data_IF_106842773625
#
_entry.id   IF_106842773625
#
_cell.length_a   1.000
_cell.length_b   1.000
_cell.length_c   1.000
_cell.angle_alpha   90.00
_cell.angle_beta   90.00
_cell.angle_gamma   90.00
#
_symmetry.space_group_name_H-M   'P 1'
#
loop_
_entity.id
_entity.type
_entity.pdbx_description
1 polymer ?
#
# COMPACT_ATOMS: atom_id res chain seq x y z
N UNK A 1 20.89 -6.92 1.95
CA UNK A 1 20.79 -5.07 2.00
C UNK A 1 19.82 -5.30 3.30
N UNK A 2 20.55 -4.72 4.23
CA UNK A 2 20.10 -4.31 6.20
C UNK A 2 19.88 -3.01 5.54
N UNK A 3 18.49 -2.30 5.82
CA UNK A 3 18.16 -0.88 5.86
C UNK A 3 19.16 -0.25 6.88
N UNK A 4 19.67 0.11 6.88
CA UNK A 4 20.46 0.93 7.86
C UNK A 4 19.93 1.54 8.43
N UNK A 5 18.81 2.26 8.26
CA UNK A 5 18.32 3.22 8.70
C UNK A 5 17.24 3.59 10.14
N UNK A 6 16.74 2.24 10.42
CA UNK A 6 15.55 1.88 11.27
C UNK A 6 16.09 1.17 12.69
N UNK A 7 16.09 2.22 13.62
CA UNK A 7 16.76 1.89 15.09
C UNK A 7 15.56 1.17 15.48
N UNK A 8 15.17 -0.09 15.85
CA UNK A 8 13.60 -0.17 16.40
C UNK A 8 14.01 -0.27 18.25
N UNK A 9 15.48 0.36 18.56
CA UNK A 9 14.89 0.87 20.24
C UNK A 9 14.70 2.01 20.19
N UNK A 10 14.67 2.65 19.00
CA UNK A 10 14.82 4.34 19.28
C UNK A 10 13.15 4.92 18.77
N UNK A 11 12.58 4.11 18.68
CA UNK A 11 11.30 4.17 18.53
C UNK A 11 10.47 3.80 19.87
N UNK A 12 9.38 4.38 20.30
CA UNK A 12 8.51 4.35 21.50
C UNK A 12 7.42 3.57 21.47
N UNK A 13 7.04 3.18 22.57
CA UNK A 13 5.88 2.40 22.63
C UNK A 13 4.33 2.66 22.07
N UNK A 14 4.46 2.27 20.65
CA UNK A 14 2.59 2.28 20.85
C UNK A 14 2.45 0.59 21.13
N UNK A 15 2.35 0.41 22.01
CA UNK A 15 1.98 -0.88 22.14
C UNK A 15 0.59 -1.23 21.94
N UNK A 16 -0.44 -0.77 22.28
CA UNK A 16 -1.76 -0.96 21.69
C UNK A 16 -1.66 -1.04 20.27
N UNK A 17 -1.00 -0.44 19.64
CA UNK A 17 -1.07 -0.63 17.80
C UNK A 17 -0.69 -1.59 17.84
N UNK A 18 0.78 -1.79 17.98
CA UNK A 18 1.80 -3.26 17.91
C UNK A 18 0.56 -4.37 17.72
N UNK A 19 -0.24 -4.48 19.27
CA UNK A 19 -0.76 -5.38 20.02
C UNK A 19 -2.21 -5.82 18.27
N UNK A 20 -2.51 -4.55 18.11
CA UNK A 20 -3.71 -4.88 17.12
C UNK A 20 -3.14 -5.17 15.79
N UNK A 21 -1.96 -5.54 15.13
CA UNK A 21 -1.02 -5.74 14.21
C UNK A 21 -0.85 -6.90 14.27
N UNK A 22 -0.02 -7.54 15.23
CA UNK A 22 -0.17 -8.99 16.07
C UNK A 22 -1.19 -9.17 15.87
N UNK A 23 -2.18 -8.99 16.44
CA UNK A 23 -3.59 -10.17 16.33
C UNK A 23 -4.00 -10.14 14.77
N UNK A 24 -3.65 -9.24 13.59
CA UNK A 24 -3.69 -9.28 12.56
C UNK A 24 -2.88 -10.35 11.90
N UNK A 25 -1.47 -10.25 11.95
CA UNK A 25 -0.57 -11.32 11.80
C UNK A 25 -0.73 -12.51 12.66
N UNK A 26 -1.55 -12.49 13.54
CA UNK A 26 -1.65 -14.27 13.92
C UNK A 26 -3.18 -14.76 13.61
N UNK A 27 -4.37 -13.92 12.56
CA UNK A 27 -5.23 -14.14 11.63
C UNK A 27 -6.25 -14.48 12.47
N UNK A 28 -6.36 -13.97 13.88
CA UNK A 28 -7.11 -14.31 15.25
C UNK A 28 -8.79 -13.92 14.85
N UNK A 29 -9.23 -13.35 13.80
CA UNK A 29 -10.43 -13.05 13.65
C UNK A 29 -10.28 -12.94 12.06
N UNK A 30 -11.72 -12.09 11.43
CA UNK A 30 -11.99 -12.13 10.32
C UNK A 30 -11.47 -10.91 9.28
N UNK A 31 -10.91 -9.88 10.89
CA UNK A 31 -10.43 -8.34 10.24
C UNK A 31 -8.84 -8.95 9.24
N UNK A 32 -8.20 -8.13 8.23
CA UNK A 32 -7.77 -7.95 7.61
C UNK A 32 -6.90 -6.53 6.80
N UNK A 33 -7.96 -5.69 7.84
CA UNK A 33 -7.41 -4.11 7.40
C UNK A 33 -6.91 -3.38 9.09
N UNK A 34 -5.91 -2.47 9.02
CA UNK A 34 -5.63 -2.16 9.99
C UNK A 34 -5.64 -0.49 9.44
N UNK A 35 -6.68 0.23 9.94
CA UNK A 35 -6.68 1.91 9.34
C UNK A 35 -6.37 2.54 10.34
N UNK A 36 -4.87 3.60 10.60
CA UNK A 36 -4.12 4.13 11.27
C UNK A 36 -4.68 5.01 10.67
N UNK A 37 -5.65 6.54 11.61
CA UNK A 37 -5.61 7.66 10.99
C UNK A 37 -5.16 8.32 12.12
N UNK A 38 -4.64 9.70 12.13
CA UNK A 38 -4.23 10.76 13.04
C UNK A 38 -3.62 11.83 12.27
N UNK A 39 -3.79 13.14 13.03
CA UNK A 39 -2.72 14.20 12.91
C UNK A 39 -1.23 13.93 12.57
N UNK A 40 -0.89 15.20 11.27
CA UNK A 40 0.52 15.27 11.02
C UNK A 40 1.39 14.43 12.46
N UNK A 41 2.54 14.08 12.35
CA UNK A 41 4.31 14.24 13.05
C UNK A 41 3.72 13.05 14.57
N UNK A 42 2.34 12.30 14.43
CA UNK A 42 2.21 12.03 15.37
C UNK A 42 3.34 10.34 15.00
N UNK A 43 4.44 10.43 14.36
CA UNK A 43 4.93 9.03 14.34
C UNK A 43 3.96 7.47 13.55
N UNK A 44 3.00 8.15 12.74
CA UNK A 44 2.77 6.49 11.74
C UNK A 44 3.49 6.21 10.55
N UNK A 45 4.07 6.71 10.20
CA UNK A 45 5.43 6.02 9.27
C UNK A 45 6.21 5.68 10.26
N UNK A 46 7.39 5.64 11.38
CA UNK A 46 8.10 5.27 11.82
C UNK A 46 7.36 4.05 12.99
N UNK A 47 5.98 4.06 12.82
CA UNK A 47 5.24 2.84 13.31
C UNK A 47 5.09 1.85 12.40
N UNK A 48 4.82 2.38 10.80
CA UNK A 48 4.63 1.10 9.83
C UNK A 48 6.05 1.10 9.53
N UNK A 49 6.70 1.43 9.57
CA UNK A 49 8.39 1.44 9.92
C UNK A 49 8.81 -0.24 10.67
N UNK A 50 8.26 0.02 12.12
CA UNK A 50 8.25 -1.21 12.83
C UNK A 50 8.03 -2.23 12.56
N UNK A 51 6.56 -2.38 12.24
CA UNK A 51 5.22 -3.55 11.60
C UNK A 51 6.44 -3.86 10.62
N UNK A 52 6.80 -3.28 9.47
CA UNK A 52 7.48 -3.70 8.55
C UNK A 52 8.59 -4.29 9.09
N UNK A 53 9.52 -3.99 9.95
CA UNK A 53 10.78 -4.39 10.58
C UNK A 53 10.19 -5.67 11.43
N UNK A 54 8.98 -5.77 12.04
CA UNK A 54 8.47 -6.98 12.80
C UNK A 54 7.79 -7.98 11.74
N UNK A 55 7.78 -7.81 10.85
CA UNK A 55 7.65 -8.85 9.67
C UNK A 55 8.57 -9.30 9.39
N UNK A 56 9.94 -8.81 9.30
CA UNK A 56 10.66 -9.21 8.82
C UNK A 56 11.62 -9.98 9.40
N UNK A 57 11.23 -9.67 10.97
CA UNK A 57 12.34 -10.22 11.92
C UNK A 57 11.23 -11.65 12.91
N UNK A 58 9.79 -11.69 12.98
CA UNK A 58 8.99 -12.80 13.06
C UNK A 58 9.63 -14.26 12.33
N UNK A 59 9.16 -15.55 13.57
CA UNK A 59 9.18 -16.48 12.68
C UNK A 59 7.68 -17.06 12.42
N UNK A 60 7.33 -17.91 10.85
CA UNK A 60 8.02 -17.63 9.57
C UNK A 60 8.10 -16.21 9.29
N UNK A 61 9.22 -15.86 8.91
CA UNK A 61 9.17 -14.27 7.95
C UNK A 61 7.75 -13.97 7.20
N UNK A 62 7.12 -13.17 7.33
CA UNK A 62 6.22 -12.35 6.79
C UNK A 62 6.06 -11.07 5.41
N UNK A 63 6.36 -11.30 4.52
CA UNK A 63 6.95 -10.48 3.30
C UNK A 63 5.76 -9.50 3.84
N UNK A 64 6.30 -8.41 3.10
CA UNK A 64 5.91 -7.17 3.36
C UNK A 64 6.25 -6.01 2.67
N UNK A 65 5.48 -4.99 1.82
CA UNK A 65 5.78 -4.31 1.32
C UNK A 65 5.11 -2.53 1.91
N UNK A 66 6.10 -1.56 1.85
CA UNK A 66 5.53 -0.77 2.62
C UNK A 66 5.78 0.79 1.20
N UNK A 67 4.56 1.24 0.90
CA UNK A 67 4.46 2.28 -0.21
C UNK A 67 4.41 3.61 0.21
N UNK A 68 4.75 4.45 0.39
CA UNK A 68 4.89 6.09 0.67
C UNK A 68 3.84 6.40 -0.36
N UNK A 69 2.61 6.77 0.25
CA UNK A 69 1.61 6.59 -1.31
C UNK A 69 1.97 8.29 -2.08
N UNK A 70 2.41 9.22 -1.19
CA UNK A 70 2.80 10.75 -1.47
C UNK A 70 4.22 10.90 -2.72
N UNK A 71 5.06 9.24 -2.50
CA UNK A 71 6.36 9.25 -2.90
C UNK A 71 6.53 8.25 -4.21
N UNK A 72 4.96 8.16 -4.83
CA UNK A 72 4.99 7.30 -5.75
C UNK A 72 5.16 8.26 -7.55
N UNK A 73 6.15 7.41 -8.34
CA UNK A 73 6.72 7.83 -9.56
C UNK A 73 5.81 8.81 -10.60
N UNK A 74 4.51 8.53 -10.31
CA UNK A 74 3.46 9.54 -10.77
C UNK A 74 2.07 8.98 -9.85
N UNK A 75 1.01 9.22 -10.57
CA UNK A 75 -0.23 9.28 -10.12
C UNK A 75 -0.94 8.21 -10.88
N UNK A 76 -0.57 7.32 -10.84
CA UNK A 76 -1.18 6.26 -11.55
C UNK A 76 -1.17 4.78 -10.37
N UNK A 77 -2.37 3.77 -10.29
CA UNK A 77 -1.90 2.73 -9.59
C UNK A 77 -1.47 2.01 -9.97
N UNK A 78 -0.83 1.64 -11.41
CA UNK A 78 0.29 0.92 -12.18
C UNK A 78 1.53 1.16 -11.11
N UNK A 79 1.71 2.17 -10.96
CA UNK A 79 2.79 2.68 -10.34
C UNK A 79 3.03 1.91 -8.84
N UNK A 80 1.85 2.37 -8.25
CA UNK A 80 2.02 1.34 -7.05
C UNK A 80 1.97 -0.16 -6.86
N UNK A 81 1.41 -0.33 -8.21
CA UNK A 81 1.50 -2.29 -8.22
C UNK A 81 3.16 -2.29 -8.28
N UNK A 82 3.45 -1.69 -9.59
CA UNK A 82 5.03 -2.05 -9.61
C UNK A 82 6.13 -1.87 -8.44
N UNK A 83 5.46 -0.97 -7.24
CA UNK A 83 6.43 -0.89 -6.52
C UNK A 83 5.90 -1.95 -5.65
N UNK A 84 4.89 -2.56 -5.45
CA UNK A 84 4.44 -3.60 -4.72
C UNK A 84 5.42 -4.89 -4.90
N UNK A 85 5.00 -5.18 -6.80
CA UNK A 85 5.40 -6.27 -7.18
C UNK A 85 7.24 -6.39 -7.24
N UNK A 86 8.21 -5.21 -7.40
CA UNK A 86 9.29 -5.33 -6.90
C UNK A 86 9.41 -5.40 -5.44
N UNK A 87 9.01 -4.69 -4.56
CA UNK A 87 9.13 -5.32 -3.10
C UNK A 87 8.79 -6.64 -2.46
N UNK A 88 8.01 -7.45 -3.44
CA UNK A 88 7.19 -8.80 -3.51
C UNK A 88 8.15 -9.77 -4.08
N UNK A 89 8.75 -9.50 -4.89
CA UNK A 89 9.08 -10.31 -6.45
C UNK A 89 10.38 -11.01 -5.84
N UNK A 90 10.85 -11.01 -4.41
CA UNK A 90 12.23 -11.92 -4.46
C UNK A 90 11.63 -12.78 -3.58
N UNK A 91 10.21 -13.23 -3.47
CA UNK A 91 10.01 -14.52 -3.11
C UNK A 91 8.51 -15.12 -3.54
N UNK A 92 8.03 -14.10 -4.31
CA UNK A 92 6.58 -14.00 -5.26
C UNK A 92 7.21 -14.15 -6.68
N UNK A 93 6.33 -14.68 -7.61
CA UNK A 93 6.21 -14.58 -8.74
C UNK A 93 5.24 -14.33 -9.18
N UNK A 94 5.01 -13.06 -9.93
CA UNK A 94 4.23 -11.84 -10.76
C UNK A 94 4.11 -12.62 -12.08
N UNK A 95 4.19 -13.66 -12.48
CA UNK A 95 4.57 -14.03 -13.90
C UNK A 95 3.19 -13.27 -14.83
N UNK A 96 2.21 -13.14 -14.42
CA UNK A 96 0.65 -13.40 -15.48
C UNK A 96 0.70 -11.49 -15.27
N UNK A 97 1.54 -10.83 -14.05
CA UNK A 97 1.06 -9.06 -14.28
C UNK A 97 2.36 -8.64 -14.76
N UNK A 98 3.91 -9.54 -15.11
CA UNK A 98 4.95 -9.19 -16.09
C UNK A 98 5.22 -9.45 -17.10
N UNK A 99 4.45 -10.54 -18.11
CA UNK A 99 4.12 -10.84 -19.07
C UNK A 99 2.89 -9.50 -19.53
N UNK A 100 1.98 -9.28 -18.54
CA UNK A 100 1.29 -7.99 -19.45
C UNK A 100 1.87 -6.85 -19.54
N UNK A 101 2.39 -6.53 -18.37
CA UNK A 101 3.56 -5.04 -18.25
C UNK A 101 4.50 -5.14 -19.43
N UNK A 102 5.45 -6.15 -19.92
CA UNK A 102 6.50 -6.84 -21.03
C UNK A 102 5.43 -6.22 -21.68
N UNK A 103 4.25 -6.54 -22.63
CA UNK A 103 3.90 -6.82 -23.37
C UNK A 103 3.24 -5.16 -23.61
N UNK A 104 2.65 -4.42 -22.85
CA UNK A 104 2.13 -3.26 -22.44
C UNK A 104 3.80 -2.52 -23.15
N UNK A 105 4.96 -2.37 -22.66
CA UNK A 105 5.95 -1.75 -22.86
C UNK A 105 6.22 -2.14 -23.81
N UNK A 106 6.35 -3.13 -24.46
CA UNK A 106 7.03 -3.31 -26.14
C UNK A 106 5.64 -3.01 -26.98
N UNK A 107 4.46 -2.61 -26.57
CA UNK A 107 3.64 -2.59 -27.65
C UNK A 107 2.62 -3.63 -28.10
N UNK A 108 3.07 -4.78 -27.71
CA UNK A 108 2.73 -6.17 -27.94
C UNK A 108 1.37 -6.30 -27.29
N UNK A 109 0.35 -5.99 -28.20
CA UNK A 109 -0.84 -6.22 -27.61
C UNK A 109 -1.88 -7.76 -28.22
N UNK A 110 -0.90 -8.59 -28.39
CA UNK A 110 -1.50 -10.13 -28.56
C UNK A 110 -1.82 -10.29 -26.93
N UNK A 111 -0.80 -10.69 -26.27
CA UNK A 111 -0.98 -11.39 -24.82
C UNK A 111 -2.46 -10.31 -24.04
N UNK A 112 -2.62 -9.20 -24.39
CA UNK A 112 -3.77 -8.14 -23.57
C UNK A 112 -4.55 -8.24 -24.67
N UNK A 113 -4.64 -8.60 -26.30
CA UNK A 113 -6.50 -8.76 -26.88
C UNK A 113 -6.96 -10.62 -26.81
N UNK A 114 -5.61 -10.94 -26.14
CA UNK A 114 -6.41 -12.84 -25.84
C UNK A 114 -7.10 -12.57 -24.20
N UNK A 115 -6.38 -11.58 -23.02
CA UNK A 115 -7.18 -11.59 -22.13
C UNK A 115 -8.11 -11.15 -22.23
N UNK A 116 -8.33 -10.10 -22.92
CA UNK A 116 -9.70 -9.17 -23.46
C UNK A 116 -10.62 -9.89 -23.58
N UNK A 117 -11.59 -10.46 -22.83
CA UNK A 117 -12.87 -11.49 -23.33
C UNK A 117 -13.54 -10.82 -24.33
N UNK A 118 -13.21 -10.62 -25.63
CA UNK A 118 -14.18 -10.06 -26.43
C UNK A 118 -15.87 -10.34 -26.53
N UNK A 119 -16.03 -11.82 -25.95
CA UNK A 119 -17.27 -12.38 -26.03
C UNK A 119 -18.08 -11.59 -25.21
N UNK A 120 -17.77 -10.91 -24.01
CA UNK A 120 -18.91 -9.88 -23.77
C UNK A 120 -19.07 -8.61 -23.92
N UNK A 121 -18.32 -8.49 -24.88
CA UNK A 121 -18.58 -6.57 -25.72
C UNK A 121 -20.04 -7.07 -26.80
N UNK A 122 -20.60 -6.61 -26.02
CA UNK A 122 -21.96 -6.31 -26.72
C UNK A 122 -22.02 -4.94 -28.06
N UNK A 123 -21.70 -5.18 -28.90
CA UNK A 123 -21.73 -4.23 -30.05
C UNK A 123 -23.03 -3.56 -30.79
N UNK A 124 -23.89 -4.10 -30.02
CA UNK A 124 -25.22 -3.88 -30.71
C UNK A 124 -25.56 -1.95 -31.00
N UNK A 125 -24.78 -1.29 -30.48
CA UNK A 125 -24.83 0.08 -30.97
C UNK A 125 -23.68 0.98 -31.84
N UNK A 126 -22.94 -0.24 -32.08
CA UNK A 126 -21.12 0.67 -32.64
C UNK A 126 -21.72 0.85 -34.19
N UNK A 127 -21.68 2.15 -34.74
CA UNK A 127 -21.76 2.57 -36.42
C UNK A 127 -19.74 2.27 -36.71
N UNK A 128 -19.73 2.03 -37.46
CA UNK A 128 -18.31 1.63 -37.92
C UNK A 128 -17.13 1.01 -36.79
N UNK A 129 -17.36 0.03 -36.82
CA UNK A 129 -16.15 -1.34 -35.77
C UNK A 129 -15.29 -1.88 -36.95
N UNK A 130 -13.82 -0.84 -36.97
CA UNK A 130 -12.74 -1.37 -37.93
C UNK A 130 -12.31 -2.26 -36.61
N UNK A 131 -12.67 -3.34 -36.97
CA UNK A 131 -12.05 -4.43 -36.34
C UNK A 131 -10.83 -5.14 -36.68
N UNK A 132 -9.58 -4.34 -35.77
CA UNK A 132 -8.53 -4.84 -36.64
C UNK A 132 -7.82 -6.23 -36.23
N UNK A 133 -8.11 -7.31 -37.15
CA UNK A 133 -7.00 -8.55 -36.71
C UNK A 133 -8.14 -9.52 -35.32
N UNK A 134 -9.36 -10.07 -35.90
CA UNK A 134 -9.57 -11.19 -35.40
C UNK A 134 -9.33 -12.65 -36.01
N UNK A 135 -8.82 -13.14 -35.96
CA UNK A 135 -8.62 -14.88 -36.79
C UNK A 135 -9.92 -15.08 -36.36
N UNK A 136 -10.78 -15.14 -36.67
CA UNK A 136 -12.25 -15.97 -36.94
C UNK A 136 -11.83 -16.31 -38.48
N UNK A 137 -11.85 -17.67 -38.40
CA UNK A 137 -12.46 -18.75 -39.44
C UNK A 137 -13.73 -18.12 -39.91
N UNK A 138 -13.90 -17.35 -40.42
CA UNK A 138 -15.20 -16.69 -41.55
C UNK A 138 -14.52 -17.45 -43.02
N UNK A 139 -15.38 -18.62 -42.85
CA UNK A 139 -15.87 -19.52 -44.69
C UNK A 139 -16.05 -18.16 -45.34
N UNK A 140 -16.29 -17.41 -45.63
CA UNK A 140 -16.10 -16.32 -46.55
C UNK A 140 -15.50 -15.16 -46.12
N UNK A 141 -14.23 -14.62 -46.21
CA UNK A 141 -13.92 -13.44 -46.24
C UNK A 141 -13.07 -12.96 -47.84
N UNK A 142 -13.63 -11.86 -48.38
CA UNK A 142 -12.31 -10.76 -49.03
C UNK A 142 -11.22 -10.65 -48.38
N UNK A 143 -10.06 -10.81 -48.71
CA UNK A 143 -8.61 -9.94 -48.87
C UNK A 143 -8.71 -8.65 -47.73
N UNK A 144 -8.36 -8.53 -46.89
CA UNK A 144 -8.34 -7.46 -45.84
C UNK A 144 -7.00 -7.36 -45.52
N UNK A 145 -6.45 -6.19 -46.83
CA UNK A 145 -5.02 -5.80 -46.45
C UNK A 145 -4.34 -5.14 -45.27
N UNK A 146 -3.63 -5.40 -44.01
CA UNK A 146 -3.52 -4.72 -43.23
C UNK A 146 -2.01 -4.34 -43.56
N UNK A 147 -1.91 -3.05 -43.94
CA UNK A 147 -0.79 -2.57 -43.97
C UNK A 147 -0.31 -2.24 -42.51
N UNK A 148 1.00 -2.45 -42.39
CA UNK A 148 1.77 -1.74 -41.08
C UNK A 148 1.99 -0.04 -40.65
N UNK A 149 0.77 0.62 -40.24
CA UNK A 149 0.68 1.32 -40.21
C UNK A 149 0.84 2.02 -38.68
N UNK A 150 1.81 2.69 -38.41
CA UNK A 150 2.65 2.73 -36.80
C UNK A 150 1.31 3.46 -36.05
N UNK A 151 0.80 1.99 -35.53
CA UNK A 151 -0.62 3.04 -34.78
C UNK A 151 -0.31 3.42 -33.28
N UNK A 152 0.01 4.75 -33.38
CA UNK A 152 0.08 5.10 -32.55
C UNK A 152 -1.07 4.54 -31.15
N UNK A 153 -0.38 4.52 -29.95
CA UNK A 153 -1.46 3.71 -29.12
C UNK A 153 -3.19 4.85 -29.04
N UNK A 154 -3.85 4.13 -29.23
CA UNK A 154 -5.02 5.06 -28.79
C UNK A 154 -5.39 5.20 -27.02
N UNK A 155 -5.33 6.16 -26.50
CA UNK A 155 -5.50 6.13 -24.88
C UNK A 155 -6.47 5.00 -24.64
N UNK A 156 -7.38 4.54 -24.86
CA UNK A 156 -8.52 4.01 -24.59
C UNK A 156 -7.84 2.57 -24.79
N UNK A 157 -6.49 1.94 -25.83
CA UNK A 157 -5.60 0.57 -25.29
C UNK A 157 -4.94 0.10 -24.44
N UNK A 158 -4.17 1.71 -24.21
CA UNK A 158 -3.30 2.06 -23.02
C UNK A 158 -4.27 1.66 -22.05
N UNK A 159 -5.21 2.25 -21.51
CA UNK A 159 -6.16 2.08 -20.27
C UNK A 159 -6.27 0.83 -19.74
N UNK A 160 -7.01 0.39 -21.27
CA UNK A 160 -7.47 -1.66 -21.03
C UNK A 160 -6.11 -2.47 -21.08
N UNK A 161 -4.68 -2.26 -21.28
CA UNK A 161 -3.80 -2.59 -21.26
C UNK A 161 -3.24 -2.11 -19.73
N UNK A 162 -3.19 -1.21 -19.15
CA UNK A 162 -3.31 -1.31 -17.40
C UNK A 162 -4.43 -1.84 -16.42
N UNK A 163 -5.60 -1.70 -17.37
CA UNK A 163 -7.13 -2.63 -16.41
C UNK A 163 -6.45 -4.32 -16.32
N UNK A 164 -5.41 -4.94 -17.43
CA UNK A 164 -5.03 -6.20 -18.11
C UNK A 164 -3.77 -6.40 -16.69
N UNK A 165 -2.89 -5.56 -16.38
CA UNK A 165 -1.83 -5.99 -15.97
C UNK A 165 -2.84 -5.50 -14.17
N UNK A 166 -3.17 -4.33 -13.72
CA UNK A 166 -4.12 -4.59 -12.88
C UNK A 166 -4.63 -5.48 -12.19
N UNK A 167 -5.19 -6.25 -12.96
CA UNK A 167 -6.25 -7.64 -12.45
C UNK A 167 -5.44 -8.56 -12.32
N UNK A 168 -3.89 -8.89 -13.38
CA UNK A 168 -3.17 -9.98 -13.64
C UNK A 168 -2.50 -9.91 -12.20
N UNK A 169 -2.03 -8.63 -11.41
CA UNK A 169 -1.37 -8.72 -10.30
C UNK A 169 -2.29 -9.23 -9.33
N UNK A 170 -3.86 -8.94 -9.11
CA UNK A 170 -4.48 -9.61 -8.26
C UNK A 170 -4.82 -10.83 -8.42
N UNK A 171 -4.59 -11.59 -9.61
CA UNK A 171 -4.50 -13.03 -9.56
C UNK A 171 -3.79 -13.61 -9.22
N UNK A 172 -2.28 -13.08 -9.73
CA UNK A 172 -1.31 -13.31 -8.84
C UNK A 172 -0.96 -13.38 -7.14
N UNK A 173 -1.60 -11.86 -6.88
CA UNK A 173 -1.31 -12.18 -5.53
C UNK A 173 -2.58 -12.72 -4.69
N UNK A 174 -3.85 -13.37 -4.81
CA UNK A 174 -4.55 -14.07 -4.60
C UNK A 174 -3.80 -15.55 -4.58
N UNK A 175 -3.44 -15.99 -5.39
CA UNK A 175 -2.35 -17.39 -5.43
C UNK A 175 -1.51 -17.40 -4.62
N UNK A 176 -0.87 -16.33 -4.57
CA UNK A 176 0.30 -16.54 -3.37
C UNK A 176 -0.08 -16.59 -1.91
N UNK A 177 -1.21 -15.85 -1.63
CA UNK A 177 -2.17 -15.89 -0.37
C UNK A 177 -2.78 -16.81 -0.21
N UNK A 178 -2.81 -18.19 -1.12
CA UNK A 178 -3.65 -19.03 -0.41
C UNK A 178 -2.57 -19.93 0.03
N UNK A 179 -1.04 -19.82 -0.09
CA UNK A 179 0.25 -20.37 0.93
C UNK A 179 0.79 -19.65 1.96
N UNK A 180 0.63 -18.27 1.72
CA UNK A 180 1.53 -17.39 2.31
C UNK A 180 0.94 -16.03 2.73
N UNK A 181 1.08 -15.71 4.36
CA UNK A 181 0.88 -14.37 4.72
C UNK A 181 1.52 -13.51 3.77
N UNK A 182 0.57 -12.33 3.41
CA UNK A 182 1.47 -11.02 2.79
C UNK A 182 0.65 -9.49 3.49
N UNK A 183 1.43 -8.94 3.41
CA UNK A 183 1.40 -7.83 4.56
C UNK A 183 1.25 -6.11 3.65
N UNK A 184 0.77 -5.69 2.93
CA UNK A 184 1.03 -4.65 2.18
C UNK A 184 0.38 -3.43 3.47
N UNK A 185 1.05 -2.18 3.17
CA UNK A 185 1.04 -0.88 3.85
C UNK A 185 1.13 0.22 2.71
N UNK A 186 0.25 1.18 3.16
CA UNK A 186 0.20 2.36 2.56
C UNK A 186 0.10 3.54 3.64
N UNK A 187 1.22 4.38 3.64
CA UNK A 187 1.40 5.46 4.21
C UNK A 187 1.00 6.24 3.40
N UNK A 188 0.33 7.71 4.32
CA UNK A 188 0.29 8.98 3.55
C UNK A 188 -1.11 8.85 2.68
N UNK A 189 -1.85 8.41 3.12
CA UNK A 189 -3.01 8.09 2.21
C UNK A 189 -3.55 9.37 2.03
N UNK A 190 -3.78 10.35 2.77
CA UNK A 190 -4.41 11.50 2.56
C UNK A 190 -3.44 12.73 1.65
N UNK A 191 -2.22 11.85 1.28
CA UNK A 191 -1.83 13.16 0.37
C UNK A 191 -1.74 12.10 -1.25
N UNK A 192 -2.40 11.32 -1.29
CA UNK A 192 -2.21 10.22 -2.73
C UNK A 192 -3.31 10.85 -3.57
N UNK A 193 -2.90 10.82 -4.71
CA UNK A 193 -3.41 11.34 -6.01
C UNK A 193 -5.04 10.59 -6.01
N UNK A 194 -6.01 11.41 -6.25
CA UNK A 194 -7.06 10.72 -6.22
C UNK A 194 -7.49 9.93 -7.32
N UNK A 195 -6.98 9.38 -8.51
CA UNK A 195 -6.79 8.31 -9.03
C UNK A 195 -6.42 7.22 -8.32
N UNK A 196 -5.28 7.36 -7.28
CA UNK A 196 -4.85 6.22 -6.63
C UNK A 196 -5.84 5.90 -5.56
N UNK A 197 -6.28 6.87 -4.55
CA UNK A 197 -7.38 6.60 -3.71
C UNK A 197 -8.76 5.67 -4.38
N UNK A 198 -9.08 6.59 -5.49
CA UNK A 198 -10.28 5.77 -6.06
C UNK A 198 -9.73 4.82 -6.31
N UNK A 199 -8.95 4.20 -7.25
CA UNK A 199 -8.18 2.93 -7.48
C UNK A 199 -8.01 1.63 -6.41
N UNK A 200 -7.79 2.46 -4.98
CA UNK A 200 -7.85 1.72 -3.70
C UNK A 200 -8.97 1.38 -3.17
N UNK A 201 -9.83 2.02 -3.30
CA UNK A 201 -11.14 2.19 -2.85
C UNK A 201 -11.55 1.16 -3.45
N UNK A 202 -12.09 1.74 -4.95
CA UNK A 202 -12.89 0.57 -5.98
C UNK A 202 -12.54 -0.93 -6.20
N UNK A 203 -11.18 -1.11 -6.49
CA UNK A 203 -10.74 -1.91 -7.07
C UNK A 203 -10.36 -3.34 -5.85
N UNK A 204 -9.44 -2.32 -5.65
CA UNK A 204 -8.41 -3.08 -4.33
C UNK A 204 -8.80 -3.69 -3.28
N UNK A 205 -9.88 -2.71 -2.00
CA UNK A 205 -10.38 -2.89 -0.99
C UNK A 205 -11.87 -3.78 -1.48
N UNK A 206 -12.21 -3.30 -2.11
CA UNK A 206 -13.55 -3.96 -2.92
C UNK A 206 -12.92 -5.68 -3.18
N UNK A 207 -12.06 -6.01 -4.54
CA UNK A 207 -12.01 -7.10 -4.49
C UNK A 207 -11.15 -8.22 -3.52
N UNK A 208 -10.09 -7.80 -3.12
CA UNK A 208 -8.99 -8.11 -2.24
C UNK A 208 -9.41 -8.64 -0.98
N UNK A 209 -10.31 -7.40 -0.36
CA UNK A 209 -10.74 -7.35 1.54
C UNK A 209 -12.45 -7.62 1.72
N UNK A 210 -13.38 -6.70 1.06
CA UNK A 210 -14.86 -6.81 1.14
C UNK A 210 -15.76 -7.68 0.01
N UNK A 211 -14.82 -8.55 -0.86
CA UNK A 211 -15.24 -9.91 -1.44
C UNK A 211 -15.47 -10.82 -0.08
N UNK A 212 -16.35 -10.96 0.56
CA UNK A 212 -16.21 -11.72 2.03
C UNK A 212 -15.75 -13.04 1.25
N UNK A 213 -16.78 -13.58 -0.41
CA UNK A 213 -16.39 -15.12 -0.80
C UNK A 213 -15.17 -15.39 -1.42
N UNK A 214 -14.39 -14.50 -2.09
CA UNK A 214 -13.21 -14.60 -2.85
C UNK A 214 -11.79 -13.89 -2.66
N UNK A 215 -12.04 -13.26 -1.52
CA UNK A 215 -10.80 -12.01 -0.80
C UNK A 215 -9.92 -13.28 0.21
N UNK A 216 -9.06 -12.97 -0.38
CA UNK A 216 -7.10 -13.84 -0.38
C UNK A 216 -7.29 -14.28 1.46
N UNK A 217 -7.19 -15.22 2.33
CA UNK A 217 -7.31 -15.26 3.71
C UNK A 217 -5.95 -14.99 4.34
N UNK A 218 -5.24 -15.02 3.81
CA UNK A 218 -3.70 -14.27 4.42
C UNK A 218 -3.07 -13.20 3.94
N UNK A 219 -4.06 -12.32 3.38
CA UNK A 219 -3.59 -10.85 3.25
C UNK A 219 -4.18 -10.17 3.91
N UNK A 220 -3.11 -9.10 4.87
CA UNK A 220 -3.63 -7.84 5.58
C UNK A 220 -2.99 -6.60 5.20
N UNK A 221 -3.94 -5.87 5.22
CA UNK A 221 -3.91 -4.08 4.74
C UNK A 221 -3.22 -3.12 5.77
N UNK A 222 -2.02 -2.35 6.09
CA UNK A 222 -2.17 -1.26 7.11
C UNK A 222 -2.10 0.09 5.92
N UNK A 223 -3.35 0.75 5.93
CA UNK A 223 -3.33 2.04 5.46
C UNK A 223 -3.55 3.16 6.78
N UNK A 224 -2.16 3.93 6.54
CA UNK A 224 -1.95 4.98 7.43
C UNK A 224 -2.66 6.42 6.58
N UNK A 225 -2.91 7.64 7.35
CA UNK A 225 -3.09 8.90 6.79
C UNK A 225 -3.68 9.77 7.80
N UNK A 226 -3.61 10.90 7.28
CA UNK A 226 -4.62 12.01 8.15
C UNK A 226 -6.07 11.93 7.96
N UNK A 227 -6.48 11.51 6.76
CA UNK A 227 -7.77 10.56 6.41
C UNK A 227 -7.45 9.50 5.89
N UNK A 228 -8.31 8.40 5.98
CA UNK A 228 -8.28 6.79 5.69
C UNK A 228 -9.25 6.85 5.16
N UNK A 229 -9.61 5.77 4.02
CA UNK A 229 -10.97 5.46 3.13
C UNK A 229 -12.26 5.64 4.33
N UNK A 230 -13.24 6.10 3.65
CA UNK A 230 -14.53 6.19 4.37
C UNK A 230 -15.50 5.24 4.57
N UNK A 231 -14.87 3.94 5.32
CA UNK A 231 -15.28 2.48 5.25
C UNK A 231 -17.12 2.67 5.48
N UNK A 232 -17.15 3.09 6.61
CA UNK A 232 -18.63 3.22 6.97
C UNK A 232 -19.51 3.88 6.20
N UNK A 233 -19.35 4.58 4.83
CA UNK A 233 -19.64 4.75 3.98
C UNK A 233 -19.99 3.92 2.80
N UNK A 234 -19.59 3.34 2.48
CA UNK A 234 -18.91 2.84 1.15
C UNK A 234 -19.55 1.18 1.21
N UNK A 235 -19.22 0.23 2.52
CA UNK A 235 -19.65 -0.75 2.87
C UNK A 235 -20.56 -0.86 4.22
N UNK A 236 -21.03 -2.10 4.15
CA UNK A 236 -22.31 -2.86 5.13
C UNK A 236 -21.87 -2.36 6.74
N UNK A 237 -22.19 -1.96 7.60
CA UNK A 237 -21.51 -1.66 9.05
C UNK A 237 -21.08 -3.37 9.66
N UNK A 238 -21.43 -3.82 9.24
CA UNK A 238 -21.27 -5.63 9.30
C UNK A 238 -19.71 -5.96 9.06
N UNK A 239 -20.01 -5.61 7.77
CA UNK A 239 -18.57 -5.79 6.64
C UNK A 239 -17.27 -4.99 7.17
N UNK A 240 -17.64 -3.85 7.51
CA UNK A 240 -16.61 -2.82 7.75
C UNK A 240 -16.00 -3.56 9.53
N UNK A 241 -16.95 -3.85 10.24
CA UNK A 241 -16.54 -4.04 11.90
C UNK A 241 -16.03 -5.57 11.94
N UNK A 242 -16.69 -6.24 10.86
CA UNK A 242 -15.58 -8.07 10.83
C UNK A 242 -14.32 -7.47 10.30
N UNK A 243 -13.86 -6.58 9.15
CA UNK A 243 -13.05 -6.88 8.26
C UNK A 243 -11.83 -5.75 8.87
N UNK A 244 -11.67 -4.55 9.62
CA UNK A 244 -11.22 -3.33 9.28
C UNK A 244 -11.35 -3.34 11.19
N UNK A 245 -10.11 -2.57 11.63
CA UNK A 245 -9.72 -2.42 12.80
C UNK A 245 -9.12 -0.87 12.59
N UNK A 246 -9.54 0.09 13.42
CA UNK A 246 -9.21 1.38 12.83
C UNK A 246 -8.76 2.31 14.30
N UNK A 247 -7.86 2.80 14.25
CA UNK A 247 -7.09 3.66 15.24
C UNK A 247 -7.23 5.46 14.46
N UNK A 248 -8.04 5.97 15.20
CA UNK A 248 -8.50 7.16 15.72
C UNK A 248 -7.75 8.40 15.71
N UNK A 249 -6.79 7.96 16.59
CA UNK A 249 -5.78 8.75 17.47
C UNK A 249 -4.72 7.50 17.84
N UNK A 250 -3.08 7.95 17.81
CA UNK A 250 -2.57 6.97 18.18
C UNK A 250 -2.49 7.51 19.92
N UNK A 251 -2.23 6.80 20.93
CA UNK A 251 -2.11 6.68 21.67
C UNK A 251 -1.95 7.90 22.45
N UNK A 252 -1.96 8.60 23.30
CA UNK A 252 -1.24 9.94 23.86
C UNK A 252 0.25 9.49 24.34
N UNK A 253 1.39 10.13 23.92
CA UNK A 253 2.27 9.86 24.93
C UNK A 253 2.22 10.10 26.31
N UNK A 254 2.79 9.42 27.21
CA UNK A 254 2.93 9.56 28.73
C UNK A 254 4.74 10.20 29.52
N UNK A 255 4.39 10.55 29.82
CA UNK A 255 6.32 10.92 30.53
C UNK A 255 6.97 9.63 30.24
N UNK A 256 6.26 8.50 30.71
CA UNK A 256 7.08 7.08 30.20
C UNK A 256 7.55 6.99 28.97
N UNK A 257 6.97 7.45 28.36
CA UNK A 257 7.01 7.36 26.85
C UNK A 257 8.14 8.45 26.04
N UNK A 258 8.21 9.63 26.90
CA UNK A 258 9.32 11.22 26.29
C UNK A 258 10.37 10.42 27.01
N UNK A 259 10.41 9.93 28.16
CA UNK A 259 11.82 9.32 28.94
C UNK A 259 12.28 7.98 28.10
N UNK A 260 11.41 7.09 27.60
CA UNK A 260 12.19 6.23 26.64
C UNK A 260 12.60 7.23 25.64
N UNK A 261 12.17 7.66 24.79
CA UNK A 261 12.59 8.37 24.23
C UNK A 261 14.00 8.55 23.97
N UNK A 262 14.48 9.39 25.69
CA UNK A 262 15.22 10.53 25.23
C UNK A 262 16.77 9.27 25.94
N UNK A 263 16.81 8.00 26.41
CA UNK A 263 17.30 7.08 26.68
C UNK A 263 17.55 6.58 25.20
N UNK A 264 16.72 6.21 24.58
CA UNK A 264 17.17 5.69 23.37
C UNK A 264 17.75 6.42 22.25
N UNK A 265 18.00 8.08 22.30
CA UNK A 265 18.85 8.61 22.05
C UNK A 265 20.13 9.05 22.54
N UNK A 266 19.88 8.34 23.53
CA UNK A 266 21.28 8.63 24.70
C UNK A 266 21.54 9.72 25.26
N UNK A 267 20.78 10.34 25.78
CA UNK A 267 20.69 11.58 26.08
C UNK A 267 20.32 12.15 27.53
N UNK A 268 21.15 12.34 28.12
CA UNK A 268 21.47 12.28 29.44
C UNK A 268 20.52 13.74 30.08
N UNK A 269 19.08 13.47 30.64
CA UNK A 269 18.18 14.26 31.11
C UNK A 269 18.04 14.45 32.72
N UNK A 270 17.50 15.42 33.42
CA UNK A 270 17.13 15.72 34.55
C UNK A 270 15.94 16.44 34.27
N UNK A 271 14.93 15.29 35.41
CA UNK A 271 13.76 15.60 35.51
C UNK A 271 12.93 16.54 35.17
N UNK A 272 13.28 17.35 35.21
CA UNK A 272 13.02 18.94 34.79
C UNK A 272 13.25 19.20 33.18
N UNK A 273 14.43 18.71 32.83
CA UNK A 273 14.04 18.46 30.82
C UNK A 273 12.60 17.60 30.88
N UNK A 274 12.63 16.44 31.35
CA UNK A 274 11.62 15.68 31.05
C UNK A 274 10.35 15.97 31.24
N UNK A 275 9.69 16.74 32.29
CA UNK A 275 9.17 17.35 32.52
C UNK A 275 8.66 19.11 31.37
N UNK A 276 10.16 19.27 30.83
CA UNK A 276 9.66 20.33 29.60
C UNK A 276 9.26 19.80 28.19
N UNK A 277 9.99 18.25 27.60
CA UNK A 277 9.53 18.15 26.80
C UNK A 277 7.72 17.43 26.99
N UNK A 278 7.93 16.64 27.47
CA UNK A 278 6.06 16.35 28.00
C UNK A 278 5.63 17.35 28.36
N UNK A 279 5.54 18.74 28.50
CA UNK A 279 4.66 19.17 28.34
C UNK A 279 4.70 20.35 26.93
N UNK A 280 5.74 20.17 26.31
CA UNK A 280 5.70 20.09 24.83
C UNK A 280 5.08 19.37 24.11
N UNK A 281 4.63 17.99 24.48
CA UNK A 281 4.02 17.57 23.84
C UNK A 281 2.66 17.41 24.41
N UNK A 282 1.97 17.53 25.41
CA UNK A 282 1.23 17.92 25.99
C UNK A 282 0.82 19.44 25.21
N UNK A 283 1.14 20.20 24.56
CA UNK A 283 1.25 21.33 23.66
C UNK A 283 0.54 21.04 22.49
N UNK A 284 0.63 20.20 21.98
CA UNK A 284 0.48 19.54 20.49
C UNK A 284 1.69 19.42 19.94
N UNK A 285 2.92 19.55 20.38
CA UNK A 285 4.07 19.39 19.56
C UNK A 285 4.46 18.28 19.16
N UNK A 286 4.40 17.60 18.06
CA UNK A 286 3.96 16.31 17.78
C UNK A 286 5.54 15.84 18.15
N UNK A 287 5.71 14.15 18.58
CA UNK A 287 6.23 13.88 18.51
C UNK A 287 8.40 13.56 18.53
N UNK A 288 7.91 14.08 16.46
CA UNK A 288 9.17 13.44 15.79
C UNK A 288 9.45 15.17 16.17
N UNK A 289 8.96 16.15 15.95
CA UNK A 289 9.54 17.67 16.38
C UNK A 289 10.15 17.65 17.60
N UNK A 290 9.56 17.06 18.53
CA UNK A 290 10.17 16.63 19.98
C UNK A 290 12.04 15.99 19.88
N UNK A 291 11.27 14.95 18.95
CA UNK A 291 13.21 14.24 18.47
C UNK A 291 13.43 14.98 17.65
N UNK A 292 13.78 15.78 16.75
CA UNK A 292 13.97 16.94 16.17
C UNK A 292 15.02 18.13 17.05
N UNK A 293 14.47 18.04 17.60
CA UNK A 293 14.60 19.32 18.74
C UNK A 293 15.48 18.51 19.99
N UNK A 294 15.42 17.67 20.10
CA UNK A 294 16.26 17.08 21.16
C UNK A 294 17.86 16.41 19.86
N UNK A 295 17.46 15.92 19.31
CA UNK A 295 18.91 15.60 17.97
C UNK A 295 19.40 16.96 17.45
N UNK A 296 18.72 18.23 17.52
CA UNK A 296 19.49 19.64 17.42
C UNK A 296 20.26 20.03 18.63
N UNK A 297 19.31 19.65 19.76
CA UNK A 297 20.40 20.02 21.17
C UNK A 297 21.34 19.03 21.58
N UNK A 298 21.73 17.71 21.06
CA UNK A 298 22.70 16.87 20.99
C UNK A 298 23.77 17.38 20.55
N UNK A 299 23.57 17.62 18.99
CA UNK A 299 24.53 17.99 17.51
C UNK A 299 24.83 19.73 17.44
N UNK A 300 24.59 20.27 19.08
CA UNK A 300 24.75 21.44 18.79
C UNK A 300 25.89 21.43 19.47
N UNK A 301 27.18 21.84 18.76
CA UNK A 301 28.65 22.21 19.33
C UNK A 301 28.26 23.32 20.85
N UNK A 302 28.68 22.09 21.37
CA UNK A 302 28.71 23.12 22.87
C UNK A 302 29.75 23.88 22.70
N UNK A 303 29.66 25.35 22.85
CA UNK A 303 30.80 26.34 22.28
C UNK A 303 31.19 25.83 23.81
N UNK A 304 32.61 25.79 23.33
CA UNK A 304 33.98 25.70 24.92
C UNK A 304 34.05 27.28 25.16
N UNK A 305 33.25 27.61 26.05
CA UNK A 305 33.49 28.52 26.77
C UNK A 305 34.61 28.33 27.87
#
# INVERSE_FOLDING_TARGET
MIDEDFDPKKFINREFEQELFEELLQLKDTSRILAIQDNGGMGKSQLLEKFKYRCRTIKPRTPVSLVKLDQLPGDSPLDLVNILVKDLSPRFDFSNFNRYESARIFKDLSPIRAAIDLHKATFNKAKDVTIAEVATHVDHADTVNISPGSTEFSSDIDRKAKEVCLSAFFDDLKEHCANERIVLMFDTYDKSSKNVKDWIEEQLLEQLFFDCENRPKQLILVIAGREIPDFERRWSAEDYKATVRSVRALGQWNKKHVEECLLAFGFDYKPEDLDAFYRLVQRGLPPSDVVHLIISMVNAPFGRG
#
